data_IF_085048360895
#
_entry.id   IF_085048360895
#
_cell.length_a   1.000
_cell.length_b   1.000
_cell.length_c   1.000
_cell.angle_alpha   90.00
_cell.angle_beta   90.00
_cell.angle_gamma   90.00
#
_symmetry.space_group_name_H-M   'P 1'
#
loop_
_entity.id
_entity.type
_entity.pdbx_description
1 polymer ?
#
# COMPACT_ATOMS: atom_id res chain seq x y z
N UNK A 1 23.41 -83.59 -54.40
CA UNK A 1 22.27 -84.13 -54.85
C UNK A 1 21.03 -84.14 -54.57
N UNK A 2 20.24 -83.39 -55.54
CA UNK A 2 18.91 -83.27 -56.10
C UNK A 2 18.22 -85.09 -55.95
N UNK A 3 17.32 -84.84 -55.68
CA UNK A 3 16.12 -85.27 -56.19
C UNK A 3 14.93 -85.78 -55.40
N UNK A 4 13.49 -84.83 -55.62
CA UNK A 4 12.23 -85.96 -55.59
C UNK A 4 11.41 -86.10 -54.48
N UNK A 5 10.86 -86.25 -53.49
CA UNK A 5 9.49 -86.53 -54.30
C UNK A 5 8.25 -85.39 -53.49
N UNK A 6 7.11 -85.15 -54.36
CA UNK A 6 5.84 -84.66 -53.90
C UNK A 6 4.90 -86.09 -54.61
N UNK A 7 3.41 -86.11 -54.16
CA UNK A 7 2.56 -85.89 -55.28
C UNK A 7 1.36 -85.12 -53.82
N UNK A 8 0.85 -84.37 -53.89
CA UNK A 8 -1.34 -84.01 -54.11
C UNK A 8 -1.76 -84.42 -53.02
N UNK A 9 -2.68 -83.60 -52.55
CA UNK A 9 -4.16 -83.95 -52.31
C UNK A 9 -4.50 -82.55 -52.02
N UNK A 10 -5.60 -82.72 -53.47
CA UNK A 10 -7.05 -81.71 -52.88
C UNK A 10 -7.72 -82.21 -51.72
N UNK A 11 -8.56 -81.28 -51.37
CA UNK A 11 -9.78 -79.95 -51.58
C UNK A 11 -10.55 -79.44 -50.36
N UNK A 12 -10.18 -78.02 -50.13
CA UNK A 12 -12.25 -77.74 -49.85
C UNK A 12 -12.14 -76.24 -49.39
N UNK A 13 -13.27 -75.87 -50.47
CA UNK A 13 -13.07 -74.36 -50.21
C UNK A 13 -13.84 -74.30 -48.96
N UNK A 14 -13.88 -73.24 -48.61
CA UNK A 14 -14.99 -72.60 -47.15
C UNK A 14 -15.06 -71.16 -47.50
N UNK A 15 -16.02 -70.47 -47.76
CA UNK A 15 -16.56 -69.32 -48.23
C UNK A 15 -16.85 -68.33 -46.64
N UNK A 16 -16.02 -67.76 -46.52
CA UNK A 16 -16.79 -66.51 -45.51
C UNK A 16 -16.77 -65.13 -46.18
N UNK A 17 -18.06 -64.27 -45.79
CA UNK A 17 -18.45 -63.61 -46.51
C UNK A 17 -18.13 -61.89 -45.55
N UNK A 18 -17.79 -61.29 -46.42
CA UNK A 18 -17.69 -60.28 -45.73
C UNK A 18 -18.52 -59.19 -45.86
N UNK A 19 -18.89 -58.59 -44.61
CA UNK A 19 -20.22 -57.44 -44.20
C UNK A 19 -19.68 -55.99 -44.67
N UNK A 20 -19.97 -54.88 -44.53
CA UNK A 20 -19.17 -53.69 -44.79
C UNK A 20 -19.04 -53.05 -43.35
N UNK A 21 -18.08 -52.63 -42.91
CA UNK A 21 -18.43 -51.88 -41.53
C UNK A 21 -19.47 -50.59 -41.48
N UNK A 22 -20.24 -49.69 -40.80
CA UNK A 22 -20.92 -48.76 -40.59
C UNK A 22 -20.15 -47.67 -39.98
N UNK A 23 -19.98 -46.55 -40.46
CA UNK A 23 -18.91 -45.60 -40.05
C UNK A 23 -19.86 -45.30 -38.33
N UNK A 24 -18.42 -44.70 -37.63
CA UNK A 24 -18.36 -44.53 -36.14
C UNK A 24 -18.68 -43.07 -36.28
N UNK A 25 -19.51 -43.07 -35.08
CA UNK A 25 -20.27 -41.87 -34.17
C UNK A 25 -19.06 -40.57 -34.21
N UNK A 26 -19.80 -39.07 -34.80
CA UNK A 26 -19.05 -38.00 -34.27
C UNK A 26 -19.15 -37.45 -32.81
N UNK A 27 -18.16 -37.38 -31.85
CA UNK A 27 -18.48 -36.67 -30.77
C UNK A 27 -17.42 -36.88 -29.57
N UNK A 28 -16.32 -37.00 -29.35
CA UNK A 28 -15.80 -37.08 -28.17
C UNK A 28 -15.15 -35.24 -28.08
N UNK A 29 -15.86 -34.86 -27.61
CA UNK A 29 -15.61 -33.74 -26.66
C UNK A 29 -14.62 -33.91 -25.67
N UNK A 30 -13.65 -33.26 -25.31
CA UNK A 30 -12.87 -33.45 -24.84
C UNK A 30 -13.47 -33.49 -23.13
N UNK A 31 -13.84 -34.33 -22.67
CA UNK A 31 -13.85 -34.21 -21.05
C UNK A 31 -12.22 -34.63 -20.29
N UNK A 32 -12.19 -33.71 -20.02
CA UNK A 32 -11.16 -33.39 -18.49
C UNK A 32 -11.44 -34.51 -17.35
N UNK A 33 -10.25 -35.00 -17.17
CA UNK A 33 -10.64 -36.32 -16.24
C UNK A 33 -11.31 -35.71 -15.16
N UNK A 34 -12.35 -36.28 -14.24
CA UNK A 34 -12.73 -35.64 -12.66
C UNK A 34 -11.68 -35.31 -12.16
N UNK A 35 -10.90 -36.54 -11.88
CA UNK A 35 -9.70 -36.21 -10.55
C UNK A 35 -9.00 -34.42 -11.13
N UNK A 36 -8.94 -33.85 -12.24
CA UNK A 36 -8.17 -32.67 -12.23
C UNK A 36 -9.55 -31.64 -12.10
N UNK A 37 -11.00 -31.85 -11.95
CA UNK A 37 -11.69 -30.86 -11.73
C UNK A 37 -11.49 -30.79 -10.11
N UNK A 38 -11.28 -31.74 -9.54
CA UNK A 38 -11.38 -31.97 -8.06
C UNK A 38 -9.75 -31.09 -7.40
N UNK A 39 -9.24 -31.10 -8.33
CA UNK A 39 -7.76 -30.57 -7.52
C UNK A 39 -7.81 -29.00 -7.78
N UNK A 40 -8.71 -28.82 -9.36
CA UNK A 40 -8.41 -27.03 -9.49
C UNK A 40 -9.32 -26.30 -8.81
N UNK A 41 -10.94 -27.24 -8.24
CA UNK A 41 -11.73 -26.77 -6.93
C UNK A 41 -11.13 -26.74 -5.63
N UNK A 42 -10.15 -27.25 -5.42
CA UNK A 42 -8.92 -27.89 -4.21
C UNK A 42 -8.14 -26.40 -4.42
N UNK A 43 -7.29 -26.32 -5.51
CA UNK A 43 -6.66 -25.15 -5.48
C UNK A 43 -7.40 -23.34 -5.00
N UNK A 44 -8.43 -23.64 -6.16
CA UNK A 44 -9.55 -22.67 -5.57
C UNK A 44 -9.99 -21.99 -4.53
N UNK A 45 -10.45 -22.88 -3.70
CA UNK A 45 -10.72 -22.92 -2.21
C UNK A 45 -9.48 -22.66 -1.16
N UNK A 46 -8.15 -22.65 -1.59
CA UNK A 46 -7.01 -22.87 -0.83
C UNK A 46 -7.07 -21.09 -1.17
N UNK A 47 -7.02 -20.61 -2.51
CA UNK A 47 -6.31 -19.36 -2.67
C UNK A 47 -7.51 -18.41 -2.21
N UNK A 48 -8.56 -18.55 -2.54
CA UNK A 48 -10.05 -17.93 -1.93
C UNK A 48 -9.60 -17.76 -0.12
N UNK A 49 -9.17 -19.11 0.54
CA UNK A 49 -8.70 -18.59 2.25
C UNK A 49 -7.65 -17.97 2.03
N UNK A 50 -6.46 -18.13 1.49
CA UNK A 50 -5.28 -17.71 1.59
C UNK A 50 -5.40 -16.01 1.52
N UNK A 51 -6.24 -15.51 0.29
CA UNK A 51 -6.81 -14.14 0.38
C UNK A 51 -8.15 -13.62 0.97
N UNK A 52 -8.95 -13.91 1.45
CA UNK A 52 -9.93 -13.60 2.11
C UNK A 52 -10.08 -13.98 3.38
N UNK A 53 -9.51 -15.30 3.84
CA UNK A 53 -9.45 -16.15 5.08
C UNK A 53 -9.07 -15.01 5.93
N UNK A 54 -10.08 -14.75 6.90
CA UNK A 54 -9.19 -13.76 8.24
C UNK A 54 -9.04 -14.92 9.07
N UNK A 55 -8.07 -15.57 9.16
CA UNK A 55 -7.93 -16.45 10.40
C UNK A 55 -8.00 -17.85 9.89
N UNK A 56 -7.53 -18.64 11.20
CA UNK A 56 -7.16 -19.97 11.09
C UNK A 56 -8.69 -20.69 11.09
N UNK A 57 -8.83 -22.28 10.40
CA UNK A 57 -10.33 -22.33 10.42
C UNK A 57 -10.64 -23.02 11.32
N UNK A 58 -11.63 -23.21 11.79
CA UNK A 58 -12.35 -23.49 12.88
C UNK A 58 -12.20 -25.51 13.43
N UNK A 59 -11.74 -25.82 14.30
CA UNK A 59 -11.05 -26.86 14.84
C UNK A 59 -12.32 -27.92 15.56
N UNK A 60 -13.52 -28.10 14.96
CA UNK A 60 -14.82 -28.71 15.40
C UNK A 60 -14.48 -30.50 15.72
N UNK A 61 -13.89 -31.28 15.50
CA UNK A 61 -13.37 -32.56 15.54
C UNK A 61 -13.01 -33.18 16.85
N UNK A 62 -12.71 -32.18 17.83
CA UNK A 62 -12.33 -31.88 19.03
C UNK A 62 -13.05 -31.57 20.25
N UNK A 63 -14.07 -30.88 19.89
CA UNK A 63 -15.69 -30.39 20.88
C UNK A 63 -16.23 -31.22 21.17
N UNK A 64 -16.18 -31.84 22.86
CA UNK A 64 -17.45 -33.08 23.11
C UNK A 64 -18.88 -32.66 23.57
N UNK A 65 -19.10 -31.14 22.80
CA UNK A 65 -20.67 -30.86 22.97
C UNK A 65 -21.40 -31.02 21.82
N UNK A 66 -22.21 -31.79 21.58
CA UNK A 66 -22.96 -32.18 20.55
C UNK A 66 -23.32 -30.96 19.84
N UNK A 67 -23.98 -30.22 20.61
CA UNK A 67 -24.37 -28.49 20.13
C UNK A 67 -23.86 -27.65 19.42
N UNK A 68 -22.45 -27.60 20.46
CA UNK A 68 -21.72 -26.76 19.88
C UNK A 68 -20.60 -27.22 18.88
N UNK A 69 -20.57 -28.63 18.46
CA UNK A 69 -20.31 -29.32 17.32
C UNK A 69 -20.68 -28.72 16.19
N UNK A 70 -21.90 -29.26 16.18
CA UNK A 70 -22.74 -29.12 15.19
C UNK A 70 -22.99 -27.54 14.39
N UNK A 71 -23.20 -26.35 15.61
CA UNK A 71 -22.72 -25.06 14.94
C UNK A 71 -21.40 -24.27 14.92
N UNK A 72 -20.69 -25.18 15.62
CA UNK A 72 -18.72 -24.71 14.65
C UNK A 72 -19.07 -25.24 12.87
N UNK A 73 -19.38 -26.73 12.73
CA UNK A 73 -19.66 -27.05 11.47
C UNK A 73 -20.59 -26.12 10.57
N UNK A 74 -21.33 -25.68 11.16
CA UNK A 74 -22.25 -25.16 10.34
C UNK A 74 -21.04 -23.31 9.80
N UNK A 75 -21.15 -23.28 11.28
CA UNK A 75 -20.28 -21.66 10.95
C UNK A 75 -19.00 -21.86 10.10
N UNK A 76 -18.54 -22.74 10.05
CA UNK A 76 -17.03 -22.97 9.36
C UNK A 76 -17.36 -23.57 7.70
N UNK A 77 -18.75 -23.76 7.20
CA UNK A 77 -19.72 -23.83 6.14
C UNK A 77 -19.80 -22.65 5.45
N UNK A 78 -19.90 -21.69 6.62
CA UNK A 78 -20.89 -20.69 6.08
C UNK A 78 -19.00 -19.49 5.75
N UNK A 79 -18.13 -19.60 6.55
CA UNK A 79 -16.77 -18.80 6.29
C UNK A 79 -16.61 -19.23 4.90
N UNK A 80 -16.38 -20.65 4.49
CA UNK A 80 -16.08 -21.18 3.57
C UNK A 80 -16.88 -20.80 2.07
N UNK A 81 -17.79 -20.80 2.31
CA UNK A 81 -18.42 -20.42 1.28
C UNK A 81 -18.55 -18.79 1.08
N UNK A 82 -18.24 -17.76 1.96
CA UNK A 82 -18.54 -16.40 2.15
C UNK A 82 -17.04 -16.07 1.36
N UNK A 83 -15.55 -16.44 2.10
CA UNK A 83 -14.80 -16.66 1.30
C UNK A 83 -14.27 -17.20 -0.36
N UNK A 84 -14.91 -17.97 -0.94
CA UNK A 84 -15.34 -18.46 -1.93
C UNK A 84 -16.14 -17.77 -3.10
N UNK A 85 -17.58 -17.16 -2.35
CA UNK A 85 -17.85 -16.48 -3.10
C UNK A 85 -17.56 -14.69 -3.12
N UNK A 86 -16.34 -14.41 -2.17
CA UNK A 86 -15.71 -13.02 -2.23
C UNK A 86 -14.67 -13.22 -3.52
N UNK A 87 -14.11 -14.46 -3.37
CA UNK A 87 -13.03 -14.72 -4.67
C UNK A 87 -13.47 -14.85 -5.97
N UNK A 88 -15.15 -15.23 -5.94
CA UNK A 88 -15.85 -15.13 -7.24
C UNK A 88 -16.43 -14.05 -7.77
N UNK A 89 -16.20 -12.78 -6.78
CA UNK A 89 -16.63 -11.51 -6.94
C UNK A 89 -15.91 -11.06 -7.64
N UNK A 90 -14.44 -11.20 -7.34
CA UNK A 90 -13.18 -10.40 -8.46
C UNK A 90 -13.22 -10.75 -9.92
N UNK A 91 -14.11 -12.03 -10.35
CA UNK A 91 -14.21 -11.57 -11.70
C UNK A 91 -15.50 -10.34 -12.07
N UNK A 92 -15.97 -9.62 -11.46
CA UNK A 92 -16.70 -8.31 -11.53
C UNK A 92 -15.64 -7.45 -11.85
N UNK A 93 -13.68 -7.45 -11.18
CA UNK A 93 -13.43 -5.99 -11.53
C UNK A 93 -13.39 -5.59 -12.77
N UNK A 94 -13.54 -4.55 -13.38
CA UNK A 94 -13.66 -4.20 -14.41
C UNK A 94 -12.55 -3.46 -15.41
N UNK A 95 -11.43 -3.07 -13.99
CA UNK A 95 -9.67 -2.69 -14.35
C UNK A 95 -8.82 -3.43 -14.21
N UNK A 96 -8.04 -3.72 -15.55
CA UNK A 96 -6.41 -4.36 -15.78
C UNK A 96 -5.92 -3.10 -14.61
N UNK A 97 -4.29 -3.86 -14.21
CA UNK A 97 -3.63 -3.24 -13.83
C UNK A 97 -2.79 -2.84 -14.53
N UNK A 98 -1.94 -1.70 -14.46
CA UNK A 98 -0.58 -1.50 -15.74
C UNK A 98 0.71 -2.18 -15.10
N UNK A 99 1.26 -2.06 -15.96
CA UNK A 99 2.76 -2.87 -15.76
C UNK A 99 3.56 -2.40 -17.13
N UNK A 100 4.90 -2.73 -17.11
CA UNK A 100 6.04 -2.01 -17.38
C UNK A 100 6.99 -3.50 -17.82
N UNK A 101 6.94 -4.47 -18.99
CA UNK A 101 8.25 -5.33 -18.87
C UNK A 101 9.11 -4.83 -20.11
N UNK A 102 9.83 -5.26 -20.47
CA UNK A 102 10.58 -5.64 -21.68
C UNK A 102 10.33 -6.34 -22.81
N UNK A 103 10.56 -6.24 -23.55
CA UNK A 103 9.87 -7.35 -24.56
C UNK A 103 11.47 -8.08 -25.03
N UNK A 104 12.78 -7.39 -25.38
CA UNK A 104 13.67 -7.87 -25.82
C UNK A 104 14.60 -8.59 -24.36
N UNK A 105 15.39 -9.25 -24.39
CA UNK A 105 16.63 -9.51 -23.38
C UNK A 105 18.04 -8.63 -23.07
N UNK A 106 18.07 -7.89 -24.32
CA UNK A 106 18.74 -6.73 -24.03
C UNK A 106 17.75 -5.57 -23.63
N UNK A 107 16.92 -5.07 -23.15
CA UNK A 107 16.13 -4.31 -22.94
C UNK A 107 16.27 -4.15 -21.18
N UNK A 108 16.04 -3.19 -20.89
CA UNK A 108 15.64 -2.92 -19.27
C UNK A 108 14.92 -2.24 -19.18
N UNK A 109 13.74 -2.31 -18.59
CA UNK A 109 12.97 -1.16 -17.87
C UNK A 109 13.26 0.25 -17.35
N UNK A 110 14.71 0.07 -16.50
CA UNK A 110 15.25 1.49 -15.62
C UNK A 110 15.76 2.11 -16.99
N UNK A 111 15.98 1.92 -17.98
CA UNK A 111 16.11 2.27 -19.11
C UNK A 111 15.44 3.27 -19.70
N UNK A 112 14.57 3.37 -19.74
CA UNK A 112 12.99 3.34 -20.31
C UNK A 112 12.93 5.24 -20.12
N UNK A 113 12.41 6.20 -20.55
CA UNK A 113 12.76 7.40 -20.22
C UNK A 113 11.01 7.62 -20.39
N UNK A 114 10.30 8.82 -19.50
CA UNK A 114 9.61 9.50 -19.08
C UNK A 114 8.92 9.75 -20.93
N UNK A 115 9.66 10.42 -21.90
CA UNK A 115 9.07 10.73 -23.31
C UNK A 115 8.64 9.78 -23.68
N UNK A 116 9.08 8.28 -23.65
CA UNK A 116 8.60 6.99 -24.39
C UNK A 116 7.24 6.54 -24.16
N UNK A 117 7.22 6.86 -22.66
CA UNK A 117 6.25 6.36 -21.65
C UNK A 117 5.14 7.08 -21.79
N UNK A 118 5.82 8.34 -22.05
CA UNK A 118 4.11 9.40 -22.41
C UNK A 118 3.58 9.07 -23.88
N UNK A 119 4.78 8.55 -24.62
CA UNK A 119 4.47 8.66 -26.50
C UNK A 119 3.36 7.22 -26.58
N UNK A 120 3.47 5.89 -25.79
CA UNK A 120 2.58 4.56 -25.64
C UNK A 120 1.55 4.67 -24.68
N UNK A 121 1.40 5.80 -24.42
CA UNK A 121 0.19 5.18 -22.63
C UNK A 121 -0.91 6.71 -23.46
N UNK A 122 -2.19 6.17 -23.07
CA UNK A 122 -3.49 6.94 -23.44
C UNK A 122 -3.34 8.31 -23.00
N UNK A 123 -3.78 9.25 -23.89
CA UNK A 123 -3.55 10.49 -23.94
C UNK A 123 -4.01 11.15 -22.51
N UNK A 124 -4.88 10.86 -22.30
CA UNK A 124 -5.38 10.79 -20.34
C UNK A 124 -4.46 10.72 -19.61
N UNK A 125 -4.03 9.53 -19.67
CA UNK A 125 -3.02 9.38 -18.95
C UNK A 125 -1.25 9.85 -18.81
N UNK A 126 -1.27 10.44 -19.89
CA UNK A 126 -0.15 11.36 -20.99
C UNK A 126 -0.44 12.67 -20.10
N UNK A 127 -1.38 13.04 -20.28
CA UNK A 127 -1.54 14.21 -19.58
C UNK A 127 -1.24 14.55 -18.01
N UNK A 128 -0.74 13.49 -17.13
CA UNK A 128 -0.73 13.62 -15.50
C UNK A 128 0.19 13.67 -15.19
N UNK A 129 1.59 13.12 -16.08
CA UNK A 129 2.66 13.77 -16.45
C UNK A 129 3.00 15.42 -17.06
N UNK A 130 3.17 16.09 -15.97
CA UNK A 130 3.75 17.21 -15.87
C UNK A 130 4.58 17.67 -14.80
N UNK A 131 5.42 19.02 -15.02
CA UNK A 131 6.39 19.53 -14.13
C UNK A 131 6.09 21.22 -13.46
N UNK A 132 5.38 21.37 -12.40
CA UNK A 132 5.32 22.58 -12.22
C UNK A 132 6.63 22.99 -11.45
N UNK A 133 7.35 24.15 -12.46
CA UNK A 133 8.94 24.95 -12.22
C UNK A 133 8.50 25.87 -11.17
N UNK A 134 8.76 25.71 -10.00
CA UNK A 134 8.42 26.56 -9.05
C UNK A 134 9.95 26.83 -8.06
N UNK A 135 11.06 27.91 -9.04
CA UNK A 135 12.17 27.93 -8.19
C UNK A 135 11.98 28.95 -6.93
N UNK A 136 11.38 29.63 -6.43
CA UNK A 136 12.26 31.03 -6.22
C UNK A 136 11.84 30.36 -4.64
N UNK A 137 10.61 29.54 -4.34
CA UNK A 137 9.66 29.06 -2.92
C UNK A 137 9.82 28.13 -2.17
N UNK A 138 11.07 27.36 -3.33
CA UNK A 138 11.45 26.09 -2.57
C UNK A 138 12.15 25.75 -2.00
N UNK A 139 12.42 24.70 -1.02
CA UNK A 139 11.91 23.22 -1.78
C UNK A 139 10.95 22.87 -1.44
N UNK A 140 10.24 22.10 -2.35
CA UNK A 140 8.48 21.63 -2.22
C UNK A 140 8.24 20.52 -1.84
N UNK A 141 7.46 20.56 -0.30
CA UNK A 141 6.71 19.39 0.24
C UNK A 141 5.31 19.38 -0.89
N UNK A 142 4.94 17.67 -0.87
CA UNK A 142 3.59 17.79 -1.52
C UNK A 142 2.59 16.76 -0.57
N UNK A 143 1.53 16.54 -0.68
CA UNK A 143 0.29 15.50 -0.44
C UNK A 143 -0.60 15.48 -1.51
N UNK A 144 -1.15 14.11 -1.39
CA UNK A 144 -2.19 13.82 -2.18
C UNK A 144 -3.30 13.86 -0.93
N UNK A 145 -4.57 14.20 -1.38
CA UNK A 145 -6.19 13.93 -0.79
C UNK A 145 -6.30 12.19 -0.98
N UNK A 146 -6.80 10.98 0.48
CA UNK A 146 -7.17 10.10 -0.02
C UNK A 146 -7.25 9.40 -1.45
N UNK A 147 -8.03 9.88 -1.75
CA UNK A 147 -8.48 9.72 -3.37
C UNK A 147 -7.95 9.75 -4.49
N UNK A 148 -6.97 10.97 -4.46
CA UNK A 148 -5.95 11.12 -5.42
C UNK A 148 -6.91 12.50 -5.87
N UNK A 149 -7.28 12.93 -5.54
CA UNK A 149 -8.60 13.79 -6.50
C UNK A 149 -7.94 14.89 -6.48
N UNK A 150 -7.06 16.03 -4.77
CA UNK A 150 -6.66 17.25 -5.09
C UNK A 150 -5.05 17.18 -4.36
N UNK A 151 -4.16 17.90 -4.89
CA UNK A 151 -3.11 17.94 -4.57
C UNK A 151 -2.75 19.35 -3.53
N UNK A 152 -1.71 18.85 -2.75
CA UNK A 152 -1.36 19.99 -1.85
C UNK A 152 0.05 20.48 -1.79
N UNK A 153 0.43 21.30 -2.41
CA UNK A 153 1.98 21.77 -2.33
C UNK A 153 2.50 22.74 -1.37
N UNK A 154 3.41 22.25 -0.87
CA UNK A 154 4.10 23.37 -0.02
C UNK A 154 5.70 23.84 -0.06
N UNK A 155 5.26 24.97 -0.38
CA UNK A 155 7.15 25.49 -0.28
C UNK A 155 8.10 25.88 0.93
N UNK A 156 9.43 25.69 1.59
CA UNK A 156 9.44 25.50 2.15
C UNK A 156 9.73 27.60 2.84
N UNK A 157 9.36 28.09 1.73
CA UNK A 157 9.29 29.98 2.22
C UNK A 157 8.03 30.45 2.72
N UNK A 158 7.16 29.76 2.63
CA UNK A 158 6.00 30.10 2.80
C UNK A 158 4.94 29.84 1.77
N UNK A 159 5.12 29.33 0.93
CA UNK A 159 4.27 28.97 -0.35
C UNK A 159 3.16 27.83 -0.23
N UNK A 160 1.87 27.67 -0.16
CA UNK A 160 1.00 26.79 0.04
C UNK A 160 0.32 27.17 -1.09
N UNK A 161 -0.01 25.63 -2.13
CA UNK A 161 -1.19 25.80 -2.96
C UNK A 161 -1.77 24.69 -2.95
N UNK A 162 -3.06 23.97 -3.23
CA UNK A 162 -4.10 23.37 -3.51
C UNK A 162 -4.86 23.21 -4.61
N UNK A 163 -4.53 22.57 -5.41
CA UNK A 163 -5.09 22.41 -6.91
C UNK A 163 -5.74 20.42 -6.94
N UNK A 164 -7.09 20.53 -7.83
CA UNK A 164 -7.68 19.65 -8.65
C UNK A 164 -6.38 19.45 -10.11
N UNK A 165 -5.02 19.02 -9.59
CA UNK A 165 -4.24 18.29 -10.32
C UNK A 165 -4.49 17.65 -11.67
N UNK A 166 -5.71 17.17 -11.72
CA UNK A 166 -6.22 16.04 -12.84
C UNK A 166 -6.54 17.48 -14.24
N UNK A 167 -7.67 18.32 -13.40
CA UNK A 167 -8.26 19.52 -14.13
C UNK A 167 -7.32 20.60 -14.30
N UNK A 168 -6.14 20.76 -13.62
CA UNK A 168 -5.26 21.91 -13.91
C UNK A 168 -6.29 23.52 -12.63
N UNK A 169 -7.10 22.98 -12.15
CA UNK A 169 -7.93 24.47 -11.70
C UNK A 169 -7.26 24.00 -10.07
N UNK A 170 -6.82 25.57 -10.13
CA UNK A 170 -6.26 25.87 -8.74
C UNK A 170 -7.74 26.31 -7.40
N UNK A 171 -7.36 25.64 -6.26
CA UNK A 171 -8.43 25.69 -5.32
C UNK A 171 -7.93 26.55 -4.35
N UNK A 172 -6.40 26.91 -3.92
CA UNK A 172 -6.42 28.05 -3.37
C UNK A 172 -4.45 28.03 -3.58
N UNK A 173 -4.28 29.15 -3.27
CA UNK A 173 -3.22 29.86 -2.82
C UNK A 173 -2.48 30.92 -1.79
N UNK A 174 -1.66 30.43 -0.92
CA UNK A 174 -1.08 31.11 0.05
C UNK A 174 0.38 31.47 -0.14
N UNK A 175 0.16 32.74 0.43
CA UNK A 175 1.71 33.38 0.73
C UNK A 175 1.82 33.57 2.40
N UNK A 176 2.58 32.70 3.02
CA UNK A 176 2.58 32.90 4.89
C UNK A 176 3.23 33.74 5.07
N UNK A 177 4.63 33.92 4.25
CA UNK A 177 5.85 34.48 4.85
C UNK A 177 6.72 34.18 5.94
N UNK A 178 6.37 32.96 6.01
CA UNK A 178 6.99 32.40 7.08
C UNK A 178 7.44 30.58 7.08
N UNK A 179 8.26 29.76 7.35
CA UNK A 179 8.92 28.81 6.84
C UNK A 179 8.02 27.60 7.23
N UNK A 180 7.72 27.31 6.59
CA UNK A 180 6.61 25.89 6.37
C UNK A 180 7.46 24.67 6.15
N UNK A 181 7.19 23.90 7.21
CA UNK A 181 8.28 22.38 7.45
C UNK A 181 7.22 20.97 6.79
N UNK A 182 6.01 21.11 6.60
CA UNK A 182 4.95 20.03 6.17
C UNK A 182 3.59 20.40 6.27
N UNK A 183 3.10 19.61 4.94
CA UNK A 183 1.96 20.45 4.86
C UNK A 183 0.83 18.93 4.67
N UNK A 184 -0.68 18.32 5.40
CA UNK A 184 -1.09 17.26 5.06
C UNK A 184 -2.45 17.66 5.18
N UNK A 185 -3.21 16.52 4.21
CA UNK A 185 -4.90 17.21 4.18
C UNK A 185 -5.35 16.16 5.32
N UNK A 186 -6.40 16.51 5.49
CA UNK A 186 -7.01 16.12 7.05
C UNK A 186 -8.21 15.03 6.03
N UNK A 187 -9.20 14.67 6.91
CA UNK A 187 -10.30 13.27 6.07
C UNK A 187 -10.52 13.93 4.81
N UNK A 188 -10.68 15.53 4.36
CA UNK A 188 -11.64 15.51 3.01
C UNK A 188 -10.53 16.59 2.29
N UNK A 189 -10.61 16.81 1.03
CA UNK A 189 -10.40 18.06 0.53
C UNK A 189 -10.41 19.41 0.88
N UNK A 190 -11.45 18.95 1.86
CA UNK A 190 -11.71 20.60 2.92
C UNK A 190 -11.52 21.38 3.82
N UNK A 191 -10.39 20.94 4.38
CA UNK A 191 -9.37 21.04 5.00
C UNK A 191 -8.01 20.60 4.90
N UNK A 192 -6.81 21.30 5.26
CA UNK A 192 -5.30 20.77 5.36
C UNK A 192 -4.53 21.71 6.44
N UNK A 193 -4.16 21.07 7.26
CA UNK A 193 -2.79 21.45 8.34
C UNK A 193 -1.50 21.81 8.03
N UNK A 194 -1.09 22.84 8.13
CA UNK A 194 0.00 23.55 7.53
C UNK A 194 0.95 23.48 9.14
N UNK A 195 2.52 22.59 8.73
CA UNK A 195 2.76 23.44 9.79
C UNK A 195 3.88 24.21 9.86
N UNK A 196 3.71 25.65 10.34
CA UNK A 196 4.64 26.60 10.07
C UNK A 196 5.89 26.98 11.15
N UNK A 197 6.06 28.21 11.26
CA UNK A 197 7.47 27.72 12.18
C UNK A 197 7.46 27.80 13.39
N UNK A 198 6.35 27.92 13.86
CA UNK A 198 5.90 28.13 15.56
C UNK A 198 5.23 26.66 15.81
N UNK A 199 3.71 26.93 14.63
CA UNK A 199 2.72 26.43 15.30
C UNK A 199 2.22 25.57 14.06
N UNK A 200 1.24 24.79 14.86
CA UNK A 200 0.24 24.17 13.19
C UNK A 200 -1.00 24.82 13.30
N UNK A 201 -1.00 24.55 12.42
CA UNK A 201 -2.55 26.10 11.69
C UNK A 201 -2.88 24.94 10.45
N UNK A 202 -4.19 25.22 10.95
CA UNK A 202 -5.57 24.20 9.74
C UNK A 202 -5.88 25.45 9.23
N UNK A 203 -6.79 24.89 7.89
CA UNK A 203 -6.89 26.17 6.52
C UNK A 203 -8.29 25.35 6.13
N UNK A 204 -8.87 25.98 5.86
CA UNK A 204 -10.30 25.89 5.06
C UNK A 204 -9.81 25.19 3.16
N UNK A 205 -10.47 25.06 2.40
CA UNK A 205 -10.75 24.60 0.89
C UNK A 205 -10.47 26.40 0.27
N UNK A 206 -10.59 27.16 1.07
CA UNK A 206 -10.72 28.40 0.48
C UNK A 206 -8.76 28.98 0.81
N UNK A 207 -8.33 28.73 1.75
CA UNK A 207 -6.81 29.06 2.58
C UNK A 207 -7.91 29.96 3.36
N UNK A 208 -9.01 30.12 4.19
CA UNK A 208 -9.03 30.59 5.29
C UNK A 208 -8.65 29.89 6.64
N UNK A 209 -7.60 30.38 7.59
CA UNK A 209 -7.31 30.24 8.89
C UNK A 209 -8.16 29.53 9.58
N UNK A 210 -8.69 28.71 10.01
CA UNK A 210 -9.53 27.97 10.78
C UNK A 210 -9.69 27.76 12.50
N UNK A 211 -8.27 27.07 12.64
CA UNK A 211 -7.86 26.97 13.97
C UNK A 211 -5.95 27.27 13.75
N UNK A 212 -5.32 27.56 15.60
CA UNK A 212 -3.84 27.57 15.54
C UNK A 212 -3.82 26.42 16.80
N UNK A 213 -3.25 25.69 16.46
CA UNK A 213 -2.95 24.59 17.15
C UNK A 213 -1.66 25.02 18.17
N UNK A 214 -2.05 25.94 19.08
CA UNK A 214 -0.99 26.49 19.97
C UNK A 214 -0.29 25.16 20.91
N UNK A 215 -0.49 23.77 21.24
CA UNK A 215 0.19 22.57 21.82
C UNK A 215 1.00 22.44 20.97
N UNK A 216 1.00 22.10 19.98
CA UNK A 216 1.71 21.64 18.52
C UNK A 216 2.86 22.88 18.61
N UNK A 217 3.79 22.54 19.04
CA UNK A 217 5.32 23.61 19.07
C UNK A 217 6.54 23.29 17.82
N UNK A 218 6.75 23.81 17.00
CA UNK A 218 7.72 23.21 16.12
C UNK A 218 7.89 21.69 15.70
N UNK A 219 6.62 21.99 14.84
CA UNK A 219 6.33 20.67 14.17
C UNK A 219 7.23 20.26 13.05
N UNK A 220 7.96 19.25 12.67
CA UNK A 220 8.83 18.92 11.77
C UNK A 220 8.02 18.04 11.01
N UNK A 221 6.96 16.96 11.39
CA UNK A 221 6.12 16.21 10.69
C UNK A 221 4.61 15.98 11.20
N UNK A 222 3.91 15.60 9.97
CA UNK A 222 2.66 15.40 10.34
C UNK A 222 1.96 14.70 9.93
N UNK A 223 1.14 13.04 10.00
CA UNK A 223 0.57 12.52 9.46
C UNK A 223 -1.05 12.49 10.14
N UNK A 224 -2.13 12.30 9.07
CA UNK A 224 -3.65 12.03 9.41
C UNK A 224 -3.94 10.64 9.82
N UNK A 225 -4.27 10.05 10.64
CA UNK A 225 -5.41 9.20 10.77
C UNK A 225 -6.79 9.24 10.13
N UNK A 226 -6.96 8.69 9.14
CA UNK A 226 -8.17 9.04 8.26
C UNK A 226 -9.57 8.35 9.28
N UNK A 227 -9.44 6.96 9.94
CA UNK A 227 -10.77 6.44 10.84
C UNK A 227 -10.40 6.54 11.89
N UNK A 228 -9.78 7.83 12.33
CA UNK A 228 -9.66 7.70 13.83
C UNK A 228 -10.12 9.53 13.94
N UNK A 229 -10.17 10.32 12.67
CA UNK A 229 -9.38 11.77 12.79
C UNK A 229 -8.92 12.14 13.99
N UNK A 230 -7.93 11.17 13.91
CA UNK A 230 -6.37 11.93 15.09
C UNK A 230 -5.43 12.85 14.15
N UNK A 231 -5.03 13.92 14.29
CA UNK A 231 -3.76 14.43 13.94
C UNK A 231 -2.50 14.00 14.75
N UNK A 232 -1.74 13.47 14.28
CA UNK A 232 -0.27 12.89 14.63
C UNK A 232 0.92 13.68 14.16
N UNK A 233 1.00 14.78 15.36
CA UNK A 233 2.06 15.20 14.84
C UNK A 233 3.76 15.33 16.14
N UNK A 234 5.05 15.58 14.85
CA UNK A 234 6.32 15.37 15.99
C UNK A 234 6.73 16.37 15.91
N UNK A 235 7.48 17.21 16.90
CA UNK A 235 8.08 18.36 16.44
C UNK A 235 9.40 18.38 17.19
N UNK A 236 10.47 19.32 16.96
CA UNK A 236 11.58 19.42 17.30
C UNK A 236 12.34 18.78 18.16
N UNK A 237 11.06 19.22 20.03
CA UNK A 237 11.27 18.61 21.31
C UNK A 237 11.33 16.93 21.54
N UNK A 238 10.90 16.45 20.64
CA UNK A 238 10.67 14.99 20.49
C UNK A 238 9.41 14.72 21.18
N UNK A 239 8.31 15.55 21.21
CA UNK A 239 7.15 15.34 21.73
C UNK A 239 6.09 15.26 20.31
N UNK A 240 5.45 13.46 21.17
CA UNK A 240 4.70 13.22 19.93
C UNK A 240 2.99 13.43 20.49
N UNK A 241 2.49 14.18 19.48
CA UNK A 241 0.88 14.87 19.86
C UNK A 241 0.10 14.46 18.95
N UNK A 242 -1.05 14.01 19.55
CA UNK A 242 -2.47 13.30 18.97
C UNK A 242 -3.67 14.20 19.21
N UNK A 243 -3.71 14.97 18.41
CA UNK A 243 -5.18 15.54 17.73
C UNK A 243 -6.16 15.58 17.57
N UNK A 244 -7.51 14.97 18.00
CA UNK A 244 -8.45 14.90 17.46
C UNK A 244 -9.33 16.27 16.87
N UNK A 245 -9.00 15.86 15.21
CA UNK A 245 -9.98 17.18 14.79
C UNK A 245 -11.39 16.88 14.56
N UNK A 246 -11.48 16.14 14.95
CA UNK A 246 -13.54 16.36 14.96
C UNK A 246 -13.85 17.14 16.03
N UNK A 247 -13.37 16.38 17.49
CA UNK A 247 -13.34 17.43 18.45
C UNK A 247 -12.79 18.27 18.76
N UNK A 248 -11.31 18.88 18.37
CA UNK A 248 -10.11 19.89 18.61
C UNK A 248 -9.62 19.29 19.86
N UNK A 249 -9.60 18.01 20.73
CA UNK A 249 -9.50 18.34 21.39
C UNK A 249 -7.78 17.48 21.74
N UNK A 250 -6.98 17.64 22.17
CA UNK A 250 -5.61 17.16 22.28
C UNK A 250 -5.48 15.81 23.01
N UNK A 251 -5.65 14.93 22.57
CA UNK A 251 -6.07 13.60 23.39
C UNK A 251 -4.82 12.82 24.08
N UNK A 252 -3.28 12.75 23.59
CA UNK A 252 -2.01 12.10 23.89
C UNK A 252 -0.93 13.07 23.95
N UNK A 253 -0.11 13.27 24.45
CA UNK A 253 0.91 13.93 24.70
C UNK A 253 2.18 12.99 24.72
N UNK A 254 3.59 12.46 24.33
CA UNK A 254 3.84 11.33 24.64
C UNK A 254 5.37 11.65 24.28
N UNK A 255 6.14 11.83 25.15
CA UNK A 255 7.93 11.80 25.14
C UNK A 255 8.60 10.93 24.75
N UNK A 256 9.00 10.83 23.35
CA UNK A 256 9.77 10.24 22.51
C UNK A 256 10.92 9.62 23.38
N UNK A 257 11.43 10.51 24.10
CA UNK A 257 12.79 10.68 25.30
C UNK A 257 14.07 10.34 24.17
N UNK A 258 14.39 10.16 22.44
CA UNK A 258 15.67 9.90 22.03
C UNK A 258 15.88 11.15 21.09
N UNK A 259 15.43 12.14 21.51
CA UNK A 259 16.18 13.81 20.89
C UNK A 259 14.78 13.89 19.63
N UNK A 260 15.99 14.36 19.00
CA UNK A 260 14.70 15.16 17.39
C UNK A 260 14.62 13.98 16.60
N UNK A 261 13.29 13.61 16.16
CA UNK A 261 12.99 12.77 15.39
C UNK A 261 12.69 13.30 14.37
N UNK A 262 13.56 12.09 13.44
CA UNK A 262 14.31 12.52 11.65
C UNK A 262 13.04 12.13 10.71
N UNK A 263 12.60 11.03 11.36
CA UNK A 263 11.08 10.61 9.95
C UNK A 263 10.20 9.94 11.17
N UNK A 264 8.66 10.77 10.31
CA UNK A 264 7.62 10.13 10.79
C UNK A 264 7.05 9.35 9.70
N UNK A 265 6.26 7.88 9.79
CA UNK A 265 5.30 8.08 9.31
C UNK A 265 4.10 6.89 9.67
N UNK A 266 2.65 6.66 9.34
CA UNK A 266 1.51 5.87 9.82
C UNK A 266 1.66 4.66 9.27
N UNK A 267 1.04 3.54 10.03
CA UNK A 267 0.72 1.70 9.50
C UNK A 267 -0.42 2.17 8.76
N UNK A 268 -1.10 2.21 7.61
CA UNK A 268 -1.92 2.19 7.22
C UNK A 268 -3.50 1.03 7.69
N UNK A 269 -2.71 -0.08 8.38
CA UNK A 269 -3.64 -0.85 8.99
C UNK A 269 -3.83 -0.98 10.35
N UNK A 270 -3.22 -0.73 10.92
CA UNK A 270 -3.23 -0.58 12.75
C UNK A 270 -3.19 0.75 13.02
N UNK A 271 -3.01 1.61 12.28
CA UNK A 271 -3.08 3.06 12.49
C UNK A 271 -1.92 3.82 13.59
N UNK A 272 -0.74 2.55 13.90
CA UNK A 272 -0.06 3.38 14.63
C UNK A 272 1.16 3.91 14.47
N UNK A 273 1.77 4.82 14.76
CA UNK A 273 2.91 5.72 14.21
C UNK A 273 4.11 5.11 14.27
N UNK A 274 5.14 5.08 13.50
CA UNK A 274 6.21 5.10 13.50
C UNK A 274 7.30 6.10 13.69
N UNK A 275 8.34 6.48 14.37
CA UNK A 275 9.34 7.40 14.69
C UNK A 275 10.27 6.86 14.28
N UNK A 276 10.85 7.63 13.23
CA UNK A 276 12.57 7.26 13.27
C UNK A 276 13.34 8.69 13.92
N UNK A 277 14.67 7.66 14.34
CA UNK A 277 15.16 8.49 15.41
C UNK A 277 16.87 8.98 14.80
N UNK A 278 17.49 10.07 15.32
CA UNK A 278 19.01 10.30 14.85
C UNK A 278 20.08 9.26 15.52
N UNK A 279 19.82 8.29 16.34
CA UNK A 279 20.61 7.43 17.19
C UNK A 279 20.54 6.11 15.76
N UNK A 280 19.22 5.83 14.88
CA UNK A 280 18.83 5.40 13.70
C UNK A 280 17.92 4.32 14.27
N UNK A 281 17.50 4.84 15.48
CA UNK A 281 16.12 3.82 15.85
C UNK A 281 14.96 3.79 15.62
N UNK A 282 13.73 2.80 15.11
CA UNK A 282 13.27 3.36 14.98
C UNK A 282 11.82 2.60 16.08
N UNK A 283 11.24 3.34 16.59
CA UNK A 283 10.10 3.55 17.39
C UNK A 283 8.69 3.49 17.26
N UNK A 284 7.73 2.50 17.85
CA UNK A 284 6.46 2.27 17.05
C UNK A 284 5.61 2.56 18.18
N UNK A 285 4.41 3.17 18.12
CA UNK A 285 3.83 4.40 19.09
C UNK A 285 2.31 4.13 19.12
N UNK A 286 1.77 4.23 20.00
CA UNK A 286 0.05 3.99 20.35
C UNK A 286 -0.05 5.17 21.14
N UNK A 287 -1.18 5.73 20.62
CA UNK A 287 -1.74 6.82 21.50
C UNK A 287 -2.31 6.43 23.34
N UNK A 288 -2.21 5.12 23.42
CA UNK A 288 -2.59 4.93 24.42
C UNK A 288 -1.25 4.29 25.61
N UNK A 289 -0.47 4.66 25.29
CA UNK A 289 0.70 4.05 25.65
C UNK A 289 1.96 4.90 25.81
N UNK A 290 2.83 5.01 27.19
CA UNK A 290 3.04 6.03 27.02
C UNK A 290 4.71 5.87 27.06
N UNK A 291 4.80 4.64 26.36
CA UNK A 291 6.12 3.72 26.37
C UNK A 291 6.22 3.27 24.69
N UNK A 292 7.05 3.24 23.92
CA UNK A 292 6.91 2.51 22.72
C UNK A 292 7.06 1.15 22.79
N UNK A 293 5.72 1.16 21.66
CA UNK A 293 5.11 -0.57 21.70
C UNK A 293 6.38 -1.69 21.53
N UNK A 294 7.39 -0.90 20.19
CA UNK A 294 8.29 -1.57 19.67
C UNK A 294 9.47 -0.75 19.61
N UNK A 295 10.65 -1.12 20.06
CA UNK A 295 12.03 -0.43 19.39
C UNK A 295 12.62 -0.98 18.28
N UNK A 296 13.27 -0.67 17.58
CA UNK A 296 13.99 -1.24 16.40
C UNK A 296 15.18 -0.60 16.15
N UNK A 297 16.71 -1.36 16.16
CA UNK A 297 17.37 -0.82 15.68
C UNK A 297 17.76 -1.00 14.01
N UNK A 298 17.16 0.36 13.25
CA UNK A 298 17.03 0.11 11.59
C UNK A 298 18.18 0.00 11.14
N UNK A 299 19.04 1.63 11.71
CA UNK A 299 20.63 1.99 10.71
C UNK A 299 21.55 2.45 11.56
N UNK A 300 22.71 2.57 11.35
CA UNK A 300 24.03 2.98 11.90
C UNK A 300 24.25 4.61 11.56
N UNK A 301 23.18 5.18 12.78
CA UNK A 301 22.92 6.54 12.25
C UNK A 301 21.38 7.46 11.91
N UNK A 302 21.05 8.30 11.55
CA UNK A 302 19.67 8.76 11.55
C UNK A 302 19.12 8.33 10.58
N UNK A 303 17.39 8.03 11.00
CA UNK A 303 16.61 7.57 10.07
C UNK A 303 15.89 8.65 9.36
N UNK A 304 16.12 8.75 7.93
CA UNK A 304 15.88 9.81 6.90
C UNK A 304 14.85 9.91 6.56
N UNK A 305 14.47 8.35 6.02
CA UNK A 305 12.90 8.24 5.61
C UNK A 305 12.26 6.67 5.84
N UNK A 306 10.98 6.51 6.00
CA UNK A 306 10.48 5.56 6.13
C UNK A 306 9.37 5.31 5.26
N UNK A 307 8.25 4.92 5.05
CA UNK A 307 7.54 4.40 4.73
C UNK A 307 6.96 2.68 4.81
N UNK A 308 5.35 2.53 4.84
CA UNK A 308 4.77 1.24 5.50
C UNK A 308 4.14 0.81 4.19
N UNK A 309 3.48 -0.45 3.77
CA UNK A 309 2.78 -1.16 3.21
C UNK A 309 1.65 -0.26 3.72
N UNK A 310 0.08 -0.56 2.69
CA UNK A 310 -0.84 -0.25 2.57
C UNK A 310 -1.77 -1.57 3.58
N UNK A 311 -1.41 -2.47 3.15
CA UNK A 311 -1.66 -3.95 4.01
C UNK A 311 -0.87 -3.65 5.86
N UNK A 312 0.23 -3.16 5.94
CA UNK A 312 1.29 -2.76 7.15
C UNK A 312 1.82 -4.07 7.31
N UNK A 313 2.17 -5.11 6.44
CA UNK A 313 3.18 -6.10 6.35
C UNK A 313 4.76 -5.77 6.36
N UNK A 314 5.23 -4.75 6.05
CA UNK A 314 5.82 -4.79 5.31
C UNK A 314 6.69 -3.07 5.42
N UNK A 315 7.97 -2.74 5.61
CA UNK A 315 8.37 -1.37 5.86
C UNK A 315 9.43 -1.24 5.54
N UNK A 316 9.53 -0.44 4.86
CA UNK A 316 10.99 0.02 4.11
C UNK A 316 11.48 1.52 4.84
N UNK A 317 13.04 1.39 5.05
CA UNK A 317 13.50 2.74 5.73
C UNK A 317 14.97 3.11 5.32
N UNK A 318 15.33 4.32 5.38
CA UNK A 318 16.28 4.50 4.63
C UNK A 318 17.10 5.45 5.49
N UNK A 319 18.37 5.15 5.96
CA UNK A 319 19.15 5.49 7.05
C UNK A 319 20.43 6.69 6.16
N UNK A 320 21.48 7.21 7.15
CA UNK A 320 22.03 8.28 6.70
C UNK A 320 23.66 7.25 6.54
N UNK A 321 23.47 5.58 6.94
CA UNK A 321 24.48 5.08 6.66
C UNK A 321 24.42 4.47 5.15
N UNK A 322 23.59 4.86 3.91
CA UNK A 322 23.39 4.83 2.79
C UNK A 322 22.73 3.78 2.59
N UNK A 323 21.74 3.07 3.56
CA UNK A 323 21.36 2.04 3.60
C UNK A 323 19.94 1.99 3.16
N UNK A 324 19.21 1.30 2.55
CA UNK A 324 17.64 0.77 2.51
C UNK A 324 17.43 -0.10 3.10
N UNK A 325 16.77 -0.30 3.75
CA UNK A 325 15.97 -1.29 4.53
C UNK A 325 14.75 -2.14 5.05
N UNK A 326 14.19 -3.36 4.35
CA UNK A 326 13.27 -3.97 4.28
C UNK A 326 12.96 -4.79 5.15
N UNK A 327 12.14 -4.72 6.08
CA UNK A 327 11.25 -5.11 7.32
C UNK A 327 9.74 -5.90 7.45
N UNK A 328 9.91 -7.19 7.83
CA UNK A 328 8.93 -7.52 8.19
C UNK A 328 8.58 -7.16 9.42
N UNK A 329 7.10 -5.92 9.21
CA UNK A 329 6.51 -5.29 10.98
C UNK A 329 5.78 -6.88 11.44
N UNK A 330 5.67 -7.86 11.15
CA UNK A 330 4.78 -8.89 12.22
C UNK A 330 5.57 -9.64 12.99
N UNK A 331 6.89 -9.76 12.71
CA UNK A 331 8.26 -10.39 13.23
C UNK A 331 9.18 -9.49 13.58
N UNK A 332 9.07 -8.22 13.18
CA UNK A 332 10.44 -7.46 13.53
C UNK A 332 11.61 -7.82 12.82
N UNK A 333 11.67 -8.56 11.64
CA UNK A 333 13.24 -9.14 11.57
C UNK A 333 13.36 -8.26 10.04
N UNK A 334 14.62 -7.91 9.96
CA UNK A 334 14.90 -7.26 8.59
C UNK A 334 15.07 -8.41 7.82
N UNK A 335 14.43 -8.18 6.57
CA UNK A 335 14.00 -9.06 5.33
C UNK A 335 15.37 -9.04 4.09
N UNK A 336 15.46 -7.75 4.29
CA UNK A 336 16.49 -7.59 3.17
C UNK A 336 17.57 -5.91 3.18
N UNK A 337 18.89 -5.82 2.93
CA UNK A 337 19.27 -5.00 2.95
C UNK A 337 20.15 -4.41 1.63
N UNK A 338 20.06 -2.97 0.75
CA UNK A 338 20.39 -2.68 -0.13
C UNK A 338 20.86 -1.83 0.47
N UNK A 339 22.29 -0.91 -0.95
CA UNK A 339 23.18 0.15 -0.51
C UNK A 339 22.41 1.25 -1.62
N UNK A 340 22.73 2.62 -0.94
CA UNK A 340 22.07 3.62 -2.08
C UNK A 340 23.43 4.17 -2.01
N UNK A 341 23.31 5.51 -3.24
CA UNK A 341 25.06 6.02 -3.65
C UNK A 341 24.97 6.97 -2.92
N UNK A 342 23.45 7.71 -2.00
CA UNK A 342 23.88 8.89 -1.57
C UNK A 342 22.58 8.28 -0.41
N UNK A 343 22.75 9.20 0.85
CA UNK A 343 21.77 8.82 1.95
C UNK A 343 20.20 9.11 1.52
N UNK A 344 19.46 8.29 1.33
CA UNK A 344 17.45 8.04 0.82
C UNK A 344 17.26 9.30 2.00
N UNK A 345 16.28 10.32 1.03
CA UNK A 345 15.86 11.52 1.25
C UNK A 345 14.77 11.22 1.61
N UNK A 346 13.91 10.36 0.92
CA UNK A 346 12.44 9.94 0.82
C UNK A 346 12.42 8.93 0.59
N UNK A 347 11.47 7.49 1.10
CA UNK A 347 10.50 6.43 0.25
C UNK A 347 9.17 6.58 0.77
N UNK A 348 8.36 6.21 -1.03
CA UNK A 348 7.31 6.06 -0.60
C UNK A 348 6.72 4.62 -0.94
N UNK A 349 6.15 4.37 -0.64
CA UNK A 349 5.65 2.59 -0.98
C UNK A 349 4.22 2.53 -1.44
N UNK A 350 3.65 2.20 -2.97
CA UNK A 350 2.25 2.11 -3.66
C UNK A 350 1.34 1.18 -2.83
N UNK A 351 0.48 1.65 -3.55
CA UNK A 351 -0.78 0.44 -3.50
C UNK A 351 -0.61 -0.64 -3.73
N UNK A 352 0.41 -1.10 -4.94
CA UNK A 352 0.75 -2.32 -5.80
C UNK A 352 2.21 -3.03 -5.41
N UNK A 353 2.52 -1.95 -4.05
CA UNK A 353 4.14 -2.49 -3.49
C UNK A 353 5.42 -1.90 -4.03
N UNK A 354 5.08 -1.06 -4.72
CA UNK A 354 6.28 -0.17 -5.83
C UNK A 354 7.12 0.80 -4.77
N UNK A 355 7.90 0.30 -4.61
CA UNK A 355 8.59 1.54 -3.81
C UNK A 355 9.46 2.54 -4.76
N UNK A 356 9.19 3.55 -4.16
CA UNK A 356 10.34 4.89 -5.01
C UNK A 356 10.87 5.67 -3.39
N UNK A 357 12.17 5.29 -4.15
CA UNK A 357 13.37 5.68 -3.10
C UNK A 357 14.34 7.21 -3.77
N UNK A 358 14.02 8.30 -2.67
CA UNK A 358 14.49 9.56 -3.71
C UNK A 358 15.97 9.29 -2.71
N UNK A 359 16.94 9.68 -3.61
CA UNK A 359 18.23 10.09 -3.39
C UNK A 359 19.15 10.74 -4.16
N UNK A 360 19.43 12.26 -2.98
CA UNK A 360 20.21 13.11 -3.93
C UNK A 360 19.43 13.84 -4.72
N UNK A 361 19.50 13.59 -6.17
CA UNK A 361 18.65 14.75 -7.47
C UNK A 361 18.16 13.26 -8.07
N UNK A 362 18.20 11.92 -8.23
CA UNK A 362 17.76 10.95 -8.51
C UNK A 362 16.55 10.19 -7.22
N UNK A 363 15.72 9.70 -8.48
CA UNK A 363 14.52 8.26 -7.90
C UNK A 363 14.75 7.54 -8.44
N UNK A 364 14.71 6.47 -7.80
CA UNK A 364 14.73 4.86 -8.03
C UNK A 364 13.61 4.18 -7.72
N UNK A 365 12.56 3.53 -8.89
CA UNK A 365 11.13 2.94 -8.36
C UNK A 365 11.54 1.06 -8.30
N UNK A 366 11.38 0.93 -7.42
CA UNK A 366 11.95 -0.91 -6.88
C UNK A 366 10.42 -1.48 -7.08
N UNK A 367 10.81 -2.68 -8.02
CA UNK A 367 9.72 -3.57 -8.07
C UNK A 367 9.43 -5.04 -7.10
N UNK A 368 8.82 -5.82 -6.70
CA UNK A 368 9.10 -7.03 -5.92
C UNK A 368 10.17 -6.82 -4.76
N UNK A 369 10.77 -5.85 -3.69
CA UNK A 369 11.55 -5.93 -3.25
C UNK A 369 10.67 -6.19 -1.71
N UNK A 370 9.99 -7.05 -1.73
CA UNK A 370 8.61 -7.72 -0.60
C UNK A 370 7.40 -8.61 -1.53
N UNK A 371 7.29 -9.71 -1.49
CA UNK A 371 6.15 -10.62 -2.29
C UNK A 371 5.52 -11.08 -0.80
N UNK A 372 4.25 -10.31 -1.05
CA UNK A 372 3.10 -11.00 -0.21
C UNK A 372 2.65 -12.55 0.00
N UNK A 373 3.14 -13.04 -0.98
CA UNK A 373 2.99 -14.96 -1.21
C UNK A 373 4.26 -15.27 -0.83
N UNK A 374 5.22 -15.15 -0.68
CA UNK A 374 6.49 -15.99 -0.47
C UNK A 374 6.76 -15.54 0.88
N UNK A 375 7.17 -16.57 1.59
CA UNK A 375 7.35 -16.41 2.77
C UNK A 375 9.07 -15.52 3.14
N UNK A 376 9.90 -16.46 1.94
CA UNK A 376 11.24 -16.32 1.43
C UNK A 376 11.24 -15.45 0.80
N UNK A 377 12.27 -13.93 0.95
CA UNK A 377 12.24 -12.98 -0.25
C UNK A 377 13.12 -12.63 -0.65
N UNK A 378 13.39 -12.86 -1.88
CA UNK A 378 14.62 -13.11 -3.01
C UNK A 378 14.74 -11.62 -2.98
N UNK A 379 16.35 -10.94 -3.54
CA UNK A 379 17.01 -9.79 -3.49
C UNK A 379 16.88 -9.54 -4.69
N UNK A 380 15.92 -8.54 -4.89
CA UNK A 380 16.27 -7.47 -6.15
C UNK A 380 17.48 -6.76 -6.72
N UNK A 381 18.05 -7.17 -7.85
CA UNK A 381 19.33 -7.06 -8.31
C UNK A 381 18.93 -5.53 -9.12
N UNK A 382 17.88 -5.47 -9.79
CA UNK A 382 17.84 -4.26 -10.70
C UNK A 382 16.66 -3.10 -10.29
N UNK A 383 16.84 -1.76 -10.27
CA UNK A 383 15.10 -0.79 -10.24
C UNK A 383 14.38 -1.61 -10.97
N UNK A 384 13.03 -0.89 -10.96
CA UNK A 384 12.32 -1.19 -11.87
C UNK A 384 12.25 0.34 -12.62
N UNK A 385 12.03 1.56 -12.45
CA UNK A 385 12.16 2.98 -13.34
C UNK A 385 13.23 3.69 -12.38
N UNK A 386 14.00 4.67 -13.74
CA UNK A 386 14.76 5.32 -12.73
C UNK A 386 14.52 7.00 -13.35
N UNK A 387 14.37 7.99 -12.52
CA UNK A 387 14.14 9.02 -12.82
C UNK A 387 14.96 10.10 -12.49
N UNK A 388 15.23 11.36 -12.83
CA UNK A 388 16.01 12.26 -12.36
C UNK A 388 17.67 12.46 -12.59
N UNK A 389 18.59 13.09 -12.32
CA UNK A 389 19.68 13.55 -13.22
C UNK A 389 20.00 14.96 -13.55
N UNK A 390 19.06 15.84 -13.55
CA UNK A 390 19.27 17.37 -13.89
C UNK A 390 19.22 18.46 -12.87
N UNK A 391 19.94 17.91 -11.83
CA UNK A 391 20.26 18.53 -10.41
C UNK A 391 19.16 18.97 -9.78
N UNK A 392 18.16 18.88 -9.51
CA UNK A 392 17.06 18.82 -9.10
C UNK A 392 16.79 17.81 -7.97
N UNK A 393 17.13 18.45 -6.89
CA UNK A 393 17.29 17.43 -5.37
C UNK A 393 15.55 17.25 -4.63
N UNK A 394 16.09 15.93 -4.77
CA UNK A 394 14.37 15.12 -4.17
C UNK A 394 14.20 15.51 -2.78
N UNK A 395 12.98 16.11 -2.29
CA UNK A 395 12.55 16.35 -1.05
C UNK A 395 11.42 15.57 -0.66
N UNK A 396 10.63 15.05 -1.03
CA UNK A 396 9.51 14.42 -0.61
C UNK A 396 8.96 13.56 -2.10
N UNK A 397 8.62 12.06 -1.86
CA UNK A 397 8.43 11.53 -2.77
C UNK A 397 6.97 10.91 -2.13
N UNK A 398 5.69 11.04 -2.78
CA UNK A 398 4.46 10.85 -2.66
C UNK A 398 3.71 9.93 -4.06
N UNK A 399 3.34 8.26 -3.47
CA UNK A 399 1.98 7.78 -4.46
C UNK A 399 1.00 8.49 -5.18
N UNK A 400 0.25 8.88 -6.07
CA UNK A 400 -1.10 9.16 -6.08
C UNK A 400 -2.10 8.16 -5.60
N UNK A 401 -2.99 8.16 -5.09
CA UNK A 401 -3.54 7.02 -4.88
C UNK A 401 -4.78 6.56 -6.08
N UNK A 402 -4.89 5.30 -6.37
CA UNK A 402 -5.72 4.96 -7.34
C UNK A 402 -5.00 5.22 -8.86
N UNK A 403 -3.80 5.63 -9.00
CA UNK A 403 -3.27 5.94 -9.84
C UNK A 403 -1.64 5.71 -10.57
N UNK A 404 -1.50 5.20 -11.46
CA UNK A 404 0.20 5.50 -11.67
C UNK A 404 1.38 5.93 -12.00
N UNK A 405 0.90 7.01 -10.75
CA UNK A 405 1.56 8.45 -10.85
C UNK A 405 2.56 8.43 -9.63
N UNK A 406 3.64 8.80 -9.63
CA UNK A 406 4.44 9.04 -8.78
C UNK A 406 4.85 10.78 -9.04
N UNK A 407 4.27 11.59 -7.68
CA UNK A 407 4.47 13.26 -6.64
C UNK A 407 6.16 12.81 -6.63
N UNK A 408 6.72 13.93 -7.34
CA UNK A 408 8.21 14.22 -7.05
C UNK A 408 8.06 15.88 -6.47
N UNK A 409 8.54 16.38 -5.35
CA UNK A 409 8.50 17.46 -4.51
C UNK A 409 9.76 17.64 -4.56
N UNK A 410 10.57 18.71 -5.13
CA UNK A 410 12.28 18.88 -5.75
C UNK A 410 12.21 20.85 -4.76
N UNK A 411 13.55 20.88 -4.78
CA UNK A 411 13.92 22.53 -4.81
C UNK A 411 13.20 23.34 -6.02
N UNK A 412 13.23 22.79 -7.40
CA UNK A 412 12.94 24.29 -8.21
C UNK A 412 11.46 23.79 -8.37
N UNK A 413 10.64 22.74 -7.76
CA UNK A 413 8.85 22.70 -7.88
C UNK A 413 8.37 21.24 -7.46
N UNK A 414 7.87 20.72 -8.48
CA UNK A 414 7.33 19.49 -8.46
C UNK A 414 7.13 18.90 -9.74
N UNK A 415 7.26 17.83 -9.59
CA UNK A 415 7.22 16.52 -11.01
C UNK A 415 6.50 15.43 -10.85
N UNK A 416 5.54 15.67 -11.75
CA UNK A 416 4.33 14.11 -11.56
C UNK A 416 4.89 13.42 -12.57
N UNK A 417 5.40 12.26 -12.78
CA UNK A 417 5.67 11.21 -13.43
C UNK A 417 4.98 10.12 -13.72
N UNK A 418 4.72 9.44 -14.46
CA UNK A 418 4.06 7.96 -14.96
C UNK A 418 5.24 6.81 -14.69
N UNK A 419 4.09 5.96 -13.61
CA UNK A 419 4.78 4.67 -13.06
C UNK A 419 3.77 3.48 -13.74
N UNK A 420 3.87 2.85 -14.71
CA UNK A 420 2.46 1.77 -14.77
C UNK A 420 2.97 0.68 -13.86
N UNK A 421 2.09 0.58 -13.34
CA UNK A 421 1.18 -0.81 -12.30
C UNK A 421 1.77 -0.55 -11.02
N UNK A 422 1.84 1.02 -10.60
CA UNK A 422 1.91 1.43 -9.04
C UNK A 422 0.47 1.61 -8.41
N UNK A 423 -0.30 2.12 -8.96
CA UNK A 423 -1.70 2.19 -8.24
C UNK A 423 -2.73 0.84 -8.31
N UNK A 424 -4.10 1.05 -7.32
CA UNK A 424 -4.71 -0.13 -7.47
C UNK A 424 -5.68 0.42 -8.07
N UNK A 425 -5.85 -0.25 -9.70
CA UNK A 425 -6.89 -0.27 -10.35
C UNK A 425 -7.96 -0.25 -9.99
N UNK A 426 -8.56 -1.43 -9.33
CA UNK A 426 -9.70 -1.43 -8.79
C UNK A 426 -9.78 -0.64 -7.45
N UNK A 427 -10.87 0.59 -7.04
CA UNK A 427 -11.27 1.12 -6.16
C UNK A 427 -12.77 0.51 -5.51
N UNK A 428 -12.79 0.53 -3.79
CA UNK A 428 -14.04 0.20 -3.32
C UNK A 428 -14.83 1.60 -3.22
N UNK A 429 -15.74 1.85 -4.34
CA UNK A 429 -16.43 3.18 -4.26
C UNK A 429 -16.77 3.40 -2.38
N UNK A 430 -17.42 2.65 -2.05
CA UNK A 430 -18.11 3.07 -0.46
C UNK A 430 -16.80 2.99 0.54
N UNK A 431 -15.51 3.01 0.09
CA UNK A 431 -14.48 3.23 1.52
C UNK A 431 -14.09 4.66 0.58
N UNK A 432 -13.13 5.16 -1.02
CA UNK A 432 -12.53 5.85 -1.12
C UNK A 432 -13.11 5.85 -2.24
N UNK A 433 -13.28 6.77 -2.99
CA UNK A 433 -14.40 7.26 -4.82
C UNK A 433 -13.29 8.26 -4.79
N UNK A 434 -12.34 8.46 -6.10
CA UNK A 434 -11.60 8.92 -6.66
C UNK A 434 -12.46 10.46 -7.27
N UNK A 435 -13.92 10.06 -7.73
CA UNK A 435 -14.66 10.57 -8.21
C UNK A 435 -16.03 10.80 -7.85
N UNK A 436 -15.88 10.89 -6.70
CA UNK A 436 -17.27 11.78 -5.50
C UNK A 436 -17.64 12.33 -6.25
N UNK A 437 -18.93 12.48 -5.65
CA UNK A 437 -19.82 14.03 -6.24
C UNK A 437 -19.92 15.16 -5.04
N UNK A 438 -20.26 16.06 -4.82
CA UNK A 438 -20.47 16.74 -3.10
C UNK A 438 -21.63 16.29 -2.62
N UNK A 439 -22.53 15.78 -2.87
CA UNK A 439 -23.60 14.57 -2.55
C UNK A 439 -22.63 13.34 -1.41
N UNK A 440 -22.15 12.91 -2.45
CA UNK A 440 -21.50 11.47 -1.71
C UNK A 440 -20.15 11.99 -0.98
N UNK A 441 -19.63 13.24 -1.04
CA UNK A 441 -18.66 13.33 -0.15
C UNK A 441 -19.40 13.60 1.38
N UNK A 442 -20.13 14.72 0.89
CA UNK A 442 -21.16 14.78 2.43
C UNK A 442 -21.64 13.87 3.07
N UNK A 443 -22.05 12.75 2.30
CA UNK A 443 -22.87 11.55 2.70
C UNK A 443 -21.42 10.68 3.87
N UNK A 444 -20.23 10.33 3.02
CA UNK A 444 -19.33 9.65 3.59
C UNK A 444 -18.80 10.10 4.90
N UNK A 445 -18.32 11.98 4.41
CA UNK A 445 -18.06 12.74 5.82
C UNK A 445 -18.92 12.12 7.05
N UNK A 446 -20.37 12.66 7.22
CA UNK A 446 -21.07 12.07 8.24
C UNK A 446 -20.38 10.50 8.46
N UNK A 447 -20.81 10.18 7.52
CA UNK A 447 -20.73 8.52 7.63
C UNK A 447 -19.46 8.06 8.61
N UNK A 448 -18.13 8.51 8.17
CA UNK A 448 -16.84 8.72 8.56
C UNK A 448 -16.77 9.28 10.06
N UNK A 449 -17.74 10.13 10.18
CA UNK A 449 -17.84 10.94 11.64
C UNK A 449 -18.44 9.91 12.40
N UNK A 450 -19.39 8.94 12.45
CA UNK A 450 -20.55 8.59 12.70
C UNK A 450 -19.70 6.92 13.32
N UNK A 451 -19.06 7.02 12.41
CA UNK A 451 -18.51 5.17 12.22
C UNK A 451 -16.85 5.82 13.04
N UNK A 452 -16.49 7.18 13.31
CA UNK A 452 -15.35 6.95 13.92
C UNK A 452 -14.43 6.52 14.69
N UNK A 453 -13.43 5.55 14.71
CA UNK A 453 -12.84 4.76 15.50
C UNK A 453 -12.02 5.39 17.12
N UNK A 454 -12.50 5.06 17.96
CA UNK A 454 -11.93 5.85 19.54
C UNK A 454 -10.43 5.51 19.67
N UNK A 455 -9.68 6.42 20.03
CA UNK A 455 -8.12 6.43 20.53
C UNK A 455 -7.99 4.68 20.80
N UNK A 456 -8.35 4.59 22.01
CA UNK A 456 -8.30 3.15 22.37
C UNK A 456 -8.48 2.15 21.52
N UNK A 457 -8.71 1.44 20.81
CA UNK A 457 -8.70 1.10 19.35
C UNK A 457 -7.35 0.72 18.52
N UNK A 458 -6.56 1.81 19.13
CA UNK A 458 -5.25 1.72 18.17
C UNK A 458 -4.56 0.78 19.01
N UNK A 459 -3.82 -0.39 18.28
CA UNK A 459 -2.93 -1.51 18.77
C UNK A 459 -1.90 -2.29 17.64
N UNK A 460 -0.87 -2.74 17.85
CA UNK A 460 0.01 -3.69 17.27
C UNK A 460 -1.07 -4.54 16.00
N UNK A 461 -1.83 -5.46 16.53
CA UNK A 461 -2.80 -6.36 15.89
C UNK A 461 -4.40 -5.60 15.98
N UNK A 462 -5.01 -4.80 14.85
CA UNK A 462 -6.32 -4.32 14.86
C UNK A 462 -7.13 -4.85 15.16
N UNK A 463 -7.16 -6.86 14.89
CA UNK A 463 -8.52 -7.24 15.02
C UNK A 463 -8.42 -7.95 16.32
N UNK A 464 -8.33 -6.99 17.38
CA UNK A 464 -8.26 -7.92 19.15
C UNK A 464 -9.49 -7.76 19.94
N UNK A 465 -10.42 -6.53 18.94
CA UNK A 465 -11.68 -6.07 19.55
C UNK A 465 -12.52 -7.40 19.77
N UNK A 466 -12.97 -7.93 21.32
CA UNK A 466 -13.10 -9.24 20.84
C UNK A 466 -13.13 -10.53 20.97
N UNK A 467 -11.17 -10.45 21.11
CA UNK A 467 -10.81 -11.72 22.17
C UNK A 467 -10.66 -11.73 23.23
N UNK A 468 -10.68 -12.84 23.70
CA UNK A 468 -10.59 -12.90 25.64
C UNK A 468 -9.23 -12.80 25.87
N UNK A 469 -9.29 -11.71 26.90
CA UNK A 469 -8.97 -11.49 28.33
C UNK A 469 -8.29 -12.64 29.09
N UNK A 470 -6.92 -13.18 28.76
CA UNK A 470 -6.31 -14.27 29.20
C UNK A 470 -6.15 -14.14 30.65
N UNK A 471 -5.78 -12.88 31.24
CA UNK A 471 -5.48 -12.77 32.97
C UNK A 471 -6.81 -12.81 33.18
N UNK A 472 -8.18 -12.19 33.19
CA UNK A 472 -9.08 -12.01 33.84
C UNK A 472 -9.92 -13.46 33.44
N UNK A 473 -9.88 -14.20 32.49
CA UNK A 473 -10.31 -15.70 32.12
C UNK A 473 -9.90 -16.77 33.24
N UNK A 474 -7.99 -16.67 33.67
CA UNK A 474 -7.71 -17.56 34.21
C UNK A 474 -8.16 -17.13 36.01
N UNK A 475 -8.29 -15.85 36.09
CA UNK A 475 -8.82 -15.24 37.67
C UNK A 475 -10.02 -16.24 37.79
N UNK A 476 -10.90 -16.11 36.56
CA UNK A 476 -12.39 -16.54 36.91
C UNK A 476 -12.42 -18.30 37.11
N UNK A 477 -11.31 -18.59 36.48
CA UNK A 477 -11.30 -20.50 36.04
C UNK A 477 -10.05 -20.82 37.41
N UNK A 478 -9.62 -19.79 38.50
CA UNK A 478 -9.08 -20.04 39.75
C UNK A 478 -10.65 -20.17 40.58
#
# INVERSE_FOLDING_TARGET
>A
MAENTAPKALSRLGSSSSKPKEPTNPSKALTLPLDAEAAELKRREKEAHDVYGRGKKIRHRNVRDKKLRGNLKALEARYKDATLKAKDAEILLEHETGFLEPEGELERTYKTRQEDIKRDVAVETAKKGFELKLTDLGPYKHSYTRNGRDLLLAGRKGHVATMQWRDGKIGCELQLGETVRDAIWLHNNQSFAVAQKKYTYIYDQAGVEIHKLEKHIEVTNMEFLPFHFLLATVGNAGYLKYTDTSTGQLVAEIPTKLGTPTSFTQNPNNAMIHVGHQNGSVTIWSPNQSEPAVKLLAHHGPVRSMAIDREGRYMVSTGSDMKMAVWDIRTFKPVNTYFLRQPGASVAISDRNLTAVGWGTQASVWRGLFDKSKNDQEKVQSPYLGWGGDGQRVEKLRWCPFEDVLGIGHDKGFSSIIVPGAGEANFDALEVNPYETTKQRQEMEVKALLNKLERGMISLVPNYVGSLDRASHEQKRK
#
